data_IF_073566068103
#
_entry.id   IF_073566068103
#
_cell.length_a   1.000
_cell.length_b   1.000
_cell.length_c   1.000
_cell.angle_alpha   90.00
_cell.angle_beta   90.00
_cell.angle_gamma   90.00
#
_symmetry.space_group_name_H-M   'P 1'
#
loop_
_entity.id
_entity.type
_entity.pdbx_description
1 polymer ?
#
# COMPACT_ATOMS: atom_id res chain seq x y z
N UNK A 1 -16.52 -90.11 -16.43
CA UNK A 1 -17.38 -89.53 -15.68
C UNK A 1 -17.04 -87.51 -15.63
N UNK A 2 -17.52 -86.89 -16.44
CA UNK A 2 -17.30 -85.60 -17.14
C UNK A 2 -17.92 -84.44 -16.24
N UNK A 3 -16.99 -83.41 -16.17
CA UNK A 3 -17.10 -82.28 -16.52
C UNK A 3 -18.29 -80.90 -15.69
N UNK A 4 -18.14 -80.26 -14.72
CA UNK A 4 -18.28 -78.53 -15.49
C UNK A 4 -19.57 -78.38 -14.29
N UNK A 5 -19.16 -77.29 -13.23
CA UNK A 5 -19.97 -76.01 -12.66
C UNK A 5 -20.80 -75.66 -13.64
N UNK A 6 -21.92 -75.13 -12.59
CA UNK A 6 -22.84 -74.27 -13.06
C UNK A 6 -23.52 -74.27 -11.36
N UNK A 7 -23.82 -72.65 -10.52
CA UNK A 7 -24.76 -71.71 -10.81
C UNK A 7 -26.25 -72.15 -9.81
N UNK A 8 -25.92 -71.91 -8.79
CA UNK A 8 -27.46 -71.28 -8.23
C UNK A 8 -27.06 -69.71 -7.17
N UNK A 9 -27.92 -68.62 -7.19
CA UNK A 9 -29.57 -68.47 -7.48
C UNK A 9 -30.37 -68.99 -6.40
N UNK A 10 -30.38 -67.98 -5.55
CA UNK A 10 -31.43 -68.65 -4.54
C UNK A 10 -32.69 -67.23 -4.83
N UNK A 11 -33.65 -67.36 -5.68
CA UNK A 11 -34.85 -66.72 -5.71
C UNK A 11 -35.91 -66.61 -4.48
N UNK A 12 -36.58 -65.91 -3.74
CA UNK A 12 -37.56 -66.09 -2.91
C UNK A 12 -38.42 -64.57 -3.32
N UNK A 13 -39.53 -64.51 -4.08
CA UNK A 13 -41.07 -64.25 -4.06
C UNK A 13 -41.26 -62.91 -3.59
N UNK A 14 -41.40 -61.84 -4.30
CA UNK A 14 -42.72 -60.89 -4.09
C UNK A 14 -43.75 -60.89 -3.44
N UNK A 15 -44.34 -59.74 -2.71
CA UNK A 15 -45.60 -59.37 -2.67
C UNK A 15 -45.41 -57.69 -3.43
N UNK A 16 -45.98 -57.70 -4.22
CA UNK A 16 -46.40 -56.21 -5.02
C UNK A 16 -47.43 -55.66 -3.92
N UNK A 17 -47.56 -54.21 -4.03
CA UNK A 17 -48.70 -53.31 -4.71
C UNK A 17 -48.14 -51.55 -3.84
N UNK A 18 -47.94 -51.10 -4.97
CA UNK A 18 -48.04 -50.57 -5.94
C UNK A 18 -48.67 -49.22 -6.11
N UNK A 19 -47.69 -48.28 -6.75
CA UNK A 19 -47.73 -46.88 -7.41
C UNK A 19 -47.02 -46.76 -8.45
N UNK A 20 -47.83 -45.56 -9.93
CA UNK A 20 -47.32 -45.94 -11.29
C UNK A 20 -45.78 -44.98 -11.18
N UNK A 21 -44.81 -45.63 -12.78
CA UNK A 21 -44.14 -45.39 -13.38
C UNK A 21 -44.95 -44.29 -14.47
N UNK A 22 -43.93 -43.01 -14.22
CA UNK A 22 -43.63 -42.17 -15.62
C UNK A 22 -42.52 -41.64 -15.70
N UNK A 23 -42.02 -41.86 -16.95
CA UNK A 23 -40.97 -41.67 -17.47
C UNK A 23 -40.62 -40.46 -17.35
N UNK A 24 -39.31 -40.26 -16.83
CA UNK A 24 -38.93 -38.80 -16.81
C UNK A 24 -38.43 -38.25 -17.89
N UNK A 25 -38.90 -37.40 -18.71
CA UNK A 25 -38.37 -36.78 -20.06
C UNK A 25 -37.91 -35.64 -19.66
N UNK A 26 -36.85 -34.91 -19.69
CA UNK A 26 -36.26 -33.71 -19.62
C UNK A 26 -37.25 -32.65 -20.09
N UNK A 27 -37.71 -31.98 -19.68
CA UNK A 27 -38.52 -30.50 -20.09
C UNK A 27 -38.20 -29.92 -19.07
N UNK A 28 -37.57 -28.78 -19.88
CA UNK A 28 -36.99 -27.43 -19.42
C UNK A 28 -37.40 -26.69 -18.64
N UNK A 29 -36.84 -26.55 -17.48
CA UNK A 29 -37.50 -24.99 -17.09
C UNK A 29 -37.27 -23.64 -17.41
N UNK A 30 -38.19 -22.56 -18.47
CA UNK A 30 -38.10 -21.53 -18.56
C UNK A 30 -37.21 -20.35 -17.74
N UNK A 31 -36.84 -19.50 -18.44
CA UNK A 31 -36.10 -18.73 -18.65
C UNK A 31 -35.44 -18.02 -16.67
N UNK A 32 -34.52 -17.82 -16.18
CA UNK A 32 -33.89 -16.89 -15.39
C UNK A 32 -34.15 -15.42 -15.50
N UNK A 33 -34.89 -15.21 -14.49
CA UNK A 33 -35.23 -13.38 -14.59
C UNK A 33 -33.87 -12.65 -13.89
N UNK A 34 -33.84 -11.48 -14.28
CA UNK A 34 -32.52 -10.98 -13.95
C UNK A 34 -31.98 -10.48 -12.57
N UNK A 35 -31.22 -11.01 -12.23
CA UNK A 35 -30.59 -10.67 -11.07
C UNK A 35 -30.03 -11.78 -10.30
N UNK A 36 -29.22 -12.71 -10.74
CA UNK A 36 -28.29 -13.23 -9.99
C UNK A 36 -26.67 -13.51 -10.50
N UNK A 37 -25.63 -12.56 -10.69
CA UNK A 37 -24.66 -12.53 -10.97
C UNK A 37 -23.58 -13.46 -10.44
N UNK A 38 -23.23 -14.54 -10.74
CA UNK A 38 -22.55 -15.67 -10.08
C UNK A 38 -21.29 -14.41 -9.49
N UNK A 39 -20.64 -14.25 -8.50
CA UNK A 39 -19.99 -13.79 -8.06
C UNK A 39 -18.75 -13.96 -8.85
N UNK A 40 -18.13 -13.14 -9.62
CA UNK A 40 -16.81 -12.93 -10.22
C UNK A 40 -15.90 -12.40 -9.02
N UNK A 41 -14.76 -13.39 -9.01
CA UNK A 41 -13.87 -12.54 -7.53
C UNK A 41 -13.03 -11.36 -8.77
N UNK A 42 -13.25 -10.48 -7.89
CA UNK A 42 -13.02 -9.21 -8.50
C UNK A 42 -11.73 -8.80 -7.91
N UNK A 43 -10.73 -9.43 -9.55
CA UNK A 43 -9.53 -8.64 -9.79
C UNK A 43 -9.29 -7.35 -8.88
N UNK A 44 -7.86 -7.81 -8.57
CA UNK A 44 -7.37 -6.56 -7.50
C UNK A 44 -7.16 -5.18 -8.26
N UNK A 45 -7.10 -4.03 -8.40
CA UNK A 45 -7.48 -2.80 -8.85
C UNK A 45 -5.81 -2.63 -9.36
N UNK A 46 -4.91 -2.99 -8.38
CA UNK A 46 -3.71 -2.83 -9.54
C UNK A 46 -3.34 -3.66 -10.46
N UNK A 47 -3.56 -5.33 -10.26
CA UNK A 47 -3.58 -6.25 -10.62
C UNK A 47 -4.49 -5.87 -12.39
N UNK A 48 -5.24 -5.02 -12.35
CA UNK A 48 -6.21 -4.53 -13.38
C UNK A 48 -5.65 -3.66 -14.01
N UNK A 49 -4.83 -2.98 -13.45
CA UNK A 49 -4.19 -1.52 -13.69
C UNK A 49 -2.98 -1.75 -14.71
N UNK A 50 -2.36 -3.01 -14.53
CA UNK A 50 -1.24 -3.65 -15.00
C UNK A 50 -1.55 -4.14 -16.22
N UNK A 51 -3.00 -4.74 -16.34
CA UNK A 51 -3.40 -5.59 -17.75
C UNK A 51 -3.90 -4.51 -18.69
N UNK A 52 -4.05 -3.49 -17.78
CA UNK A 52 -4.75 -1.66 -18.81
C UNK A 52 -3.79 -1.59 -19.69
N UNK A 53 -2.40 -1.70 -19.01
CA UNK A 53 -1.16 -1.00 -19.59
C UNK A 53 -0.82 -1.93 -20.58
N UNK A 54 -0.76 -3.36 -20.28
CA UNK A 54 -0.53 -4.03 -21.27
C UNK A 54 -1.54 -4.41 -22.37
N UNK A 55 -3.08 -4.52 -22.50
CA UNK A 55 -4.09 -4.37 -23.41
C UNK A 55 -3.73 -3.12 -23.86
N UNK A 56 -3.30 -1.95 -23.81
CA UNK A 56 -2.85 -0.58 -24.22
C UNK A 56 -1.71 -1.15 -25.19
N UNK A 57 -0.43 -1.86 -24.82
CA UNK A 57 0.06 -2.00 -25.29
C UNK A 57 0.12 -3.12 -26.31
N UNK A 58 -0.94 -3.90 -26.21
CA UNK A 58 -1.15 -5.22 -27.71
C UNK A 58 -1.72 -3.67 -28.83
N UNK A 59 -2.09 -2.31 -28.44
CA UNK A 59 -2.66 -1.93 -29.88
C UNK A 59 -1.68 -1.45 -30.72
N UNK A 60 -0.41 -1.50 -30.36
CA UNK A 60 0.67 -1.08 -30.91
C UNK A 60 1.50 -2.31 -31.04
N UNK A 61 1.12 -3.52 -31.10
CA UNK A 61 2.23 -4.47 -31.45
C UNK A 61 2.24 -4.40 -33.38
N UNK A 62 3.54 -4.34 -33.57
CA UNK A 62 3.80 -4.59 -35.35
C UNK A 62 4.01 -2.97 -35.92
N UNK A 63 3.93 -2.01 -34.35
CA UNK A 63 4.42 -0.88 -34.94
C UNK A 63 6.13 -0.38 -35.61
N UNK A 64 6.24 -0.12 -35.97
CA UNK A 64 7.86 0.20 -37.13
C UNK A 64 8.66 1.03 -35.95
N UNK A 65 10.34 0.22 -35.74
CA UNK A 65 11.07 1.06 -34.42
C UNK A 65 11.44 2.08 -35.51
N UNK A 66 11.63 3.19 -34.72
CA UNK A 66 12.73 4.40 -35.32
C UNK A 66 13.20 4.71 -33.84
N UNK A 67 14.59 4.93 -34.07
CA UNK A 67 15.57 5.82 -32.88
C UNK A 67 14.77 7.34 -32.43
N UNK A 68 14.66 7.19 -31.36
CA UNK A 68 14.82 8.56 -31.07
C UNK A 68 13.20 9.33 -31.33
N UNK A 69 12.07 8.32 -31.65
CA UNK A 69 10.79 8.89 -32.03
C UNK A 69 10.28 9.51 -31.43
N UNK A 70 9.19 10.76 -31.64
CA UNK A 70 9.05 11.69 -31.12
C UNK A 70 7.65 11.10 -29.70
N UNK A 71 8.12 12.00 -28.38
CA UNK A 71 7.54 11.57 -27.42
C UNK A 71 5.97 12.02 -27.81
N UNK A 72 4.56 10.81 -27.33
CA UNK A 72 3.68 10.96 -27.57
C UNK A 72 2.82 11.25 -28.88
N UNK A 73 3.83 11.33 -30.27
CA UNK A 73 3.15 11.36 -31.30
C UNK A 73 1.63 10.89 -31.68
N UNK A 74 1.38 11.83 -31.65
CA UNK A 74 -0.39 11.45 -32.09
C UNK A 74 -0.95 10.57 -33.52
N UNK A 75 0.29 10.33 -33.51
CA UNK A 75 0.08 9.43 -35.39
C UNK A 75 0.57 8.29 -34.59
N UNK A 76 1.30 7.99 -33.70
CA UNK A 76 1.75 6.59 -33.37
C UNK A 76 2.31 5.40 -34.42
N UNK A 77 3.05 6.17 -35.69
CA UNK A 77 3.35 5.75 -37.05
C UNK A 77 4.66 5.01 -36.40
N UNK A 78 5.53 5.67 -35.49
CA UNK A 78 7.03 4.62 -35.10
C UNK A 78 7.10 5.14 -33.65
N UNK A 79 8.22 4.38 -33.18
CA UNK A 79 8.25 4.06 -31.61
C UNK A 79 9.59 3.88 -31.60
N UNK A 80 10.56 4.40 -30.35
CA UNK A 80 11.73 3.99 -29.79
C UNK A 80 11.16 3.36 -28.27
N UNK A 81 12.21 2.06 -27.82
CA UNK A 81 11.67 1.75 -26.54
C UNK A 81 11.35 2.66 -25.24
N UNK A 82 11.45 3.70 -26.00
CA UNK A 82 11.38 4.86 -24.27
C UNK A 82 9.87 5.56 -24.47
N UNK A 83 9.76 6.03 -25.90
CA UNK A 83 8.08 6.47 -26.80
C UNK A 83 7.12 5.68 -26.46
N UNK A 84 7.57 4.29 -26.73
CA UNK A 84 6.57 2.96 -26.91
C UNK A 84 5.97 2.67 -25.15
N UNK A 85 7.11 2.74 -24.30
CA UNK A 85 6.51 2.85 -22.77
C UNK A 85 5.98 4.38 -22.25
N UNK A 86 6.29 5.47 -22.70
CA UNK A 86 5.71 6.56 -22.53
C UNK A 86 4.26 6.47 -22.67
N UNK A 87 3.95 6.42 -23.74
CA UNK A 87 2.77 6.05 -24.54
C UNK A 87 1.78 4.80 -23.87
N UNK A 88 2.26 3.87 -23.60
CA UNK A 88 1.59 2.78 -23.11
C UNK A 88 1.23 3.04 -21.62
N UNK A 89 1.91 3.51 -20.87
CA UNK A 89 2.05 3.80 -19.15
C UNK A 89 1.17 5.29 -19.59
N UNK A 90 1.09 6.20 -20.07
CA UNK A 90 0.41 7.55 -20.13
C UNK A 90 -1.45 7.02 -20.34
N UNK A 91 -1.84 6.41 -21.38
CA UNK A 91 -3.03 6.03 -21.56
C UNK A 91 -3.37 5.23 -20.26
N UNK A 92 -2.69 4.83 -19.26
CA UNK A 92 -3.32 4.49 -18.02
C UNK A 92 -2.63 5.42 -17.08
N UNK A 93 -2.61 6.49 -17.13
CA UNK A 93 -2.31 7.58 -16.29
C UNK A 93 -0.78 7.75 -15.77
N UNK A 94 -0.19 7.19 -16.64
CA UNK A 94 1.52 7.38 -15.60
C UNK A 94 2.18 7.60 -16.76
N UNK A 95 3.11 8.98 -15.77
CA UNK A 95 3.74 9.71 -17.22
C UNK A 95 4.70 9.38 -17.05
N UNK A 96 6.07 8.79 -17.67
CA UNK A 96 7.15 8.71 -17.86
C UNK A 96 7.91 9.70 -18.31
N UNK A 97 9.11 9.94 -18.01
CA UNK A 97 10.22 10.78 -19.01
C UNK A 97 10.85 10.29 -20.35
N UNK A 98 11.12 11.00 -20.93
CA UNK A 98 11.31 10.78 -22.55
C UNK A 98 12.34 9.60 -22.52
N UNK A 99 13.80 9.10 -22.30
CA UNK A 99 14.56 8.55 -22.94
C UNK A 99 14.32 7.41 -21.92
N UNK A 100 14.65 6.44 -22.08
CA UNK A 100 15.18 5.04 -21.25
C UNK A 100 16.07 5.11 -19.88
N UNK A 101 16.80 5.80 -20.08
CA UNK A 101 18.13 6.26 -18.99
C UNK A 101 17.40 7.30 -18.02
N UNK A 102 16.87 7.85 -18.02
CA UNK A 102 15.72 9.00 -17.44
C UNK A 102 14.55 8.16 -16.78
N UNK A 103 13.58 7.37 -17.85
CA UNK A 103 12.70 6.14 -16.93
C UNK A 103 13.25 5.56 -16.06
N UNK A 104 14.64 5.25 -16.13
CA UNK A 104 15.26 4.66 -15.26
C UNK A 104 15.57 4.73 -14.00
N UNK A 105 15.20 6.19 -13.63
CA UNK A 105 15.30 7.06 -12.45
C UNK A 105 13.33 7.14 -11.98
N UNK A 106 12.70 6.84 -12.17
CA UNK A 106 11.32 6.35 -11.87
C UNK A 106 10.82 5.52 -11.23
N UNK A 107 9.81 5.09 -10.65
CA UNK A 107 9.09 4.12 -9.75
C UNK A 107 10.16 3.14 -8.59
N UNK A 108 9.42 2.39 -8.54
CA UNK A 108 10.25 1.52 -7.03
C UNK A 108 11.57 0.86 -7.44
N UNK A 109 12.37 0.92 -7.06
CA UNK A 109 13.77 -0.09 -7.50
C UNK A 109 13.61 -1.38 -7.15
N UNK A 110 13.26 -1.96 -7.92
CA UNK A 110 12.88 -3.82 -7.72
C UNK A 110 14.07 -4.27 -7.41
N UNK A 111 15.96 -4.00 -8.28
CA UNK A 111 16.56 -4.67 -8.06
C UNK A 111 17.60 -3.60 -9.27
N UNK A 112 18.96 -3.18 -8.79
CA UNK A 112 19.99 -2.35 -9.45
C UNK A 112 21.38 -3.02 -9.33
N UNK A 113 22.00 -2.96 -10.54
CA UNK A 113 23.52 -3.07 -9.80
C UNK A 113 23.81 -1.98 -9.20
N UNK A 114 24.47 -2.83 -8.36
CA UNK A 114 24.58 -1.67 -6.94
C UNK A 114 25.10 0.20 -7.07
N UNK A 115 24.53 0.53 -6.45
CA UNK A 115 24.87 1.81 -5.88
C UNK A 115 24.77 1.66 -4.31
N UNK A 116 25.60 1.99 -3.52
CA UNK A 116 26.13 1.69 -1.98
C UNK A 116 25.19 1.04 -1.13
N UNK A 117 26.11 -0.04 -0.60
CA UNK A 117 25.82 -0.57 0.51
C UNK A 117 24.37 -1.44 0.41
N UNK A 118 25.09 -2.51 0.12
CA UNK A 118 24.23 -4.19 0.89
C UNK A 118 25.46 -5.61 0.65
N UNK A 119 25.52 -5.71 1.96
CA UNK A 119 26.10 -6.89 2.42
C UNK A 119 25.80 -8.05 2.29
N UNK A 120 26.33 -8.82 1.42
CA UNK A 120 25.81 -10.32 1.10
C UNK A 120 25.82 -11.37 2.00
N UNK A 121 24.27 -11.85 2.95
CA UNK A 121 24.24 -12.23 4.30
C UNK A 121 25.43 -13.90 4.34
N UNK A 122 26.32 -13.94 4.09
CA UNK A 122 28.29 -14.68 4.82
C UNK A 122 28.96 -13.67 4.76
N UNK A 123 29.00 -12.05 5.23
CA UNK A 123 30.18 -11.65 5.06
C UNK A 123 31.01 -10.86 3.91
N UNK A 124 30.77 -11.37 2.75
CA UNK A 124 31.75 -11.06 1.78
C UNK A 124 31.17 -9.65 1.31
N UNK A 125 31.90 -8.86 1.09
CA UNK A 125 31.56 -7.91 -0.05
C UNK A 125 31.51 -8.00 -1.31
N UNK A 126 30.47 -8.35 -2.25
CA UNK A 126 30.30 -8.23 -3.70
C UNK A 126 30.94 -7.17 -4.48
N UNK A 127 32.25 -7.01 -5.05
CA UNK A 127 32.77 -6.26 -5.97
C UNK A 127 31.77 -4.99 -6.54
N UNK A 128 32.22 -3.67 -6.24
CA UNK A 128 30.90 -2.73 -7.26
C UNK A 128 31.08 -3.15 -8.39
N UNK A 129 29.82 -3.01 -9.48
CA UNK A 129 29.97 -3.66 -10.64
C UNK A 129 30.05 -4.97 -11.09
N UNK A 130 28.87 -5.55 -10.51
CA UNK A 130 28.53 -6.61 -10.39
C UNK A 130 27.61 -6.86 -11.90
N UNK A 131 27.39 -7.46 -12.67
CA UNK A 131 26.33 -8.09 -13.48
C UNK A 131 24.71 -8.11 -12.39
N UNK A 132 23.80 -8.26 -12.85
CA UNK A 132 22.82 -8.56 -12.53
C UNK A 132 22.40 -10.12 -13.18
N UNK A 133 22.25 -11.46 -12.90
CA UNK A 133 21.70 -12.33 -13.16
C UNK A 133 20.71 -12.71 -13.25
N UNK A 134 20.01 -12.81 -14.62
CA UNK A 134 18.44 -12.84 -14.10
C UNK A 134 18.11 -13.96 -13.08
N UNK A 135 18.41 -15.06 -13.24
CA UNK A 135 18.19 -16.45 -11.99
C UNK A 135 18.01 -15.87 -11.05
N UNK A 136 19.26 -14.68 -10.36
CA UNK A 136 19.26 -14.27 -8.84
C UNK A 136 18.09 -13.19 -8.75
N UNK A 137 17.25 -12.79 -9.87
CA UNK A 137 16.15 -11.43 -9.26
C UNK A 137 15.36 -12.24 -9.66
N UNK A 138 14.69 -12.67 -11.25
CA UNK A 138 13.44 -13.53 -11.63
C UNK A 138 12.57 -13.78 -10.27
N UNK A 139 12.82 -13.59 -9.25
CA UNK A 139 11.76 -14.31 -7.99
C UNK A 139 11.02 -13.03 -7.76
N UNK A 140 11.88 -11.39 -7.79
CA UNK A 140 11.43 -10.51 -7.54
C UNK A 140 10.76 -9.49 -8.54
N UNK A 141 10.94 -9.96 -9.87
CA UNK A 141 10.36 -9.78 -11.09
C UNK A 141 8.70 -9.60 -10.67
N UNK A 142 7.92 -8.65 -10.53
CA UNK A 142 6.14 -8.60 -11.94
C UNK A 142 6.12 -8.17 -12.98
N UNK A 143 4.99 -8.70 -13.25
CA UNK A 143 4.48 -8.33 -14.90
C UNK A 143 4.12 -6.92 -14.79
N UNK A 144 4.35 -6.42 -15.56
CA UNK A 144 4.64 -4.91 -15.94
C UNK A 144 5.30 -4.36 -15.19
N UNK A 145 6.35 -4.71 -14.86
CA UNK A 145 8.06 -4.05 -14.14
C UNK A 145 9.09 -3.76 -15.45
N UNK A 146 9.28 -2.64 -15.18
CA UNK A 146 10.54 -2.06 -16.41
C UNK A 146 11.58 -2.60 -16.35
N UNK A 147 12.34 -3.23 -17.08
CA UNK A 147 13.91 -3.73 -17.31
C UNK A 147 14.67 -2.85 -18.15
N UNK A 148 15.80 -2.63 -17.84
CA UNK A 148 16.89 -1.50 -18.29
C UNK A 148 18.05 -2.07 -18.69
N UNK A 149 18.35 -2.15 -19.51
CA UNK A 149 19.64 -2.48 -20.45
C UNK A 149 20.65 -1.77 -20.64
N UNK A 150 21.88 -1.70 -20.15
CA UNK A 150 23.28 -1.30 -21.26
C UNK A 150 23.57 -2.15 -21.73
N UNK A 151 24.44 -1.74 -22.87
CA UNK A 151 25.28 -2.47 -24.21
C UNK A 151 26.52 -2.66 -23.48
N UNK A 152 27.14 -2.33 -22.93
CA UNK A 152 28.62 -2.78 -21.88
C UNK A 152 28.47 -3.97 -21.75
N UNK A 153 29.95 -4.76 -22.42
CA UNK A 153 30.69 -6.21 -22.60
C UNK A 153 30.59 -6.72 -20.88
N UNK A 154 32.19 -5.91 -20.19
CA UNK A 154 32.59 -6.01 -19.13
C UNK A 154 32.01 -5.47 -18.15
N UNK A 155 31.68 -4.12 -17.58
CA UNK A 155 30.77 -3.50 -16.64
C UNK A 155 29.88 -2.77 -16.87
N UNK A 156 28.42 -3.34 -15.91
CA UNK A 156 27.50 -2.73 -16.21
C UNK A 156 27.39 -1.23 -15.99
N UNK A 157 26.53 -0.57 -16.34
CA UNK A 157 26.82 1.16 -16.50
C UNK A 157 25.20 1.78 -16.22
N UNK A 158 24.79 2.55 -15.32
CA UNK A 158 23.48 3.03 -15.11
C UNK A 158 23.45 4.30 -15.90
N UNK A 159 24.35 4.82 -16.07
CA UNK A 159 24.65 6.19 -16.69
C UNK A 159 24.45 5.73 -18.34
N UNK A 160 24.98 4.45 -19.03
CA UNK A 160 24.81 4.36 -20.28
C UNK A 160 23.67 3.18 -20.58
N UNK A 161 22.59 3.11 -20.08
CA UNK A 161 21.36 2.45 -19.86
C UNK A 161 20.77 3.28 -22.00
N UNK A 162 20.52 2.23 -22.34
CA UNK A 162 20.29 2.82 -23.93
C UNK A 162 18.64 1.39 -24.18
N UNK A 163 18.55 0.69 -23.82
CA UNK A 163 16.96 -0.09 -24.00
C UNK A 163 15.92 -0.08 -22.06
N UNK A 164 14.53 -0.15 -22.81
CA UNK A 164 14.27 -0.36 -22.20
C UNK A 164 12.86 -1.33 -22.25
N UNK A 165 12.53 -2.27 -21.52
CA UNK A 165 11.32 -3.46 -21.80
C UNK A 165 10.37 -3.64 -20.43
N UNK A 166 9.01 -3.90 -21.25
CA UNK A 166 8.12 -4.20 -19.85
C UNK A 166 8.15 -5.79 -19.67
N UNK A 167 8.59 -6.10 -18.45
CA UNK A 167 8.51 -7.91 -18.29
C UNK A 167 7.49 -8.38 -18.72
N UNK A 168 7.24 -9.55 -18.73
CA UNK A 168 5.99 -10.54 -18.96
C UNK A 168 5.94 -11.38 -17.99
N UNK A 169 6.98 -12.48 -18.35
CA UNK A 169 7.03 -13.52 -17.40
C UNK A 169 8.59 -13.69 -17.82
N UNK A 170 9.11 -15.09 -17.22
CA UNK A 170 10.62 -15.64 -16.97
C UNK A 170 10.82 -16.02 -18.53
N UNK A 171 10.56 -15.82 -19.39
CA UNK A 171 10.66 -16.03 -20.79
C UNK A 171 10.18 -15.17 -21.63
N UNK A 172 9.74 -14.07 -21.45
CA UNK A 172 8.64 -12.98 -22.63
C UNK A 172 9.12 -11.31 -22.13
N UNK A 173 9.36 -10.93 -22.84
CA UNK A 173 9.71 -9.24 -22.58
C UNK A 173 8.67 -8.67 -23.91
N UNK A 174 7.75 -7.25 -23.73
CA UNK A 174 6.97 -6.69 -24.38
C UNK A 174 7.93 -5.51 -24.65
N UNK A 175 8.15 -5.08 -25.73
CA UNK A 175 9.41 -3.68 -26.30
C UNK A 175 9.06 -3.30 -27.82
N UNK A 176 9.75 -2.41 -27.57
CA UNK A 176 9.96 -1.79 -29.19
C UNK A 176 11.65 -2.17 -29.70
N UNK A 177 11.37 -3.07 -30.96
CA UNK A 177 12.83 -3.16 -31.04
C UNK A 177 13.22 -2.77 -32.55
N UNK A 178 14.47 -2.85 -33.00
CA UNK A 178 14.91 -2.30 -34.53
C UNK A 178 14.15 -3.37 -35.56
N UNK A 179 14.62 -4.57 -35.24
CA UNK A 179 13.99 -6.04 -35.74
C UNK A 179 12.81 -6.21 -35.77
N UNK A 180 11.83 -5.81 -34.84
CA UNK A 180 10.47 -6.47 -34.71
C UNK A 180 9.45 -5.42 -34.57
N UNK A 181 9.67 -4.09 -34.85
CA UNK A 181 9.22 -3.09 -33.78
C UNK A 181 8.32 -3.54 -32.43
N UNK A 182 7.37 -2.82 -32.54
CA UNK A 182 6.89 -3.38 -31.00
C UNK A 182 6.29 -4.83 -30.67
N UNK A 183 6.92 -5.26 -30.42
CA UNK A 183 6.23 -6.81 -30.00
C UNK A 183 6.85 -7.96 -28.66
N UNK A 184 5.88 -8.89 -28.49
CA UNK A 184 6.69 -9.80 -27.43
C UNK A 184 7.98 -10.72 -27.72
N UNK A 185 8.79 -10.84 -27.65
CA UNK A 185 10.25 -11.47 -27.48
C UNK A 185 10.57 -11.69 -26.44
N UNK A 186 11.62 -13.45 -27.04
CA UNK A 186 11.94 -14.30 -25.71
C UNK A 186 12.87 -12.95 -25.03
N UNK A 187 13.13 -13.38 -23.83
CA UNK A 187 14.21 -12.94 -23.08
C UNK A 187 15.53 -13.46 -23.37
N UNK A 188 16.30 -13.73 -24.18
CA UNK A 188 17.49 -14.31 -24.79
C UNK A 188 18.68 -13.85 -23.45
N UNK A 189 19.70 -14.75 -23.72
CA UNK A 189 20.49 -14.78 -22.69
C UNK A 189 21.72 -13.40 -22.83
N UNK A 190 21.86 -13.03 -23.98
CA UNK A 190 22.68 -11.42 -23.87
C UNK A 190 21.29 -10.46 -23.40
N UNK A 191 20.26 -10.22 -23.13
CA UNK A 191 19.57 -9.52 -22.60
C UNK A 191 19.45 -10.00 -20.83
N UNK A 192 19.53 -11.37 -20.81
CA UNK A 192 19.16 -11.69 -19.06
C UNK A 192 20.81 -11.06 -18.38
N UNK A 193 21.70 -10.79 -19.06
CA UNK A 193 23.49 -10.85 -19.14
C UNK A 193 23.32 -9.30 -18.98
N UNK A 194 22.52 -8.49 -19.88
CA UNK A 194 22.89 -6.74 -19.61
C UNK A 194 22.02 -6.06 -18.91
N UNK A 195 20.87 -7.06 -18.15
CA UNK A 195 19.79 -6.14 -17.00
C UNK A 195 21.22 -4.65 -16.00
N UNK A 196 20.35 -3.84 -15.70
CA UNK A 196 21.41 -2.76 -15.14
C UNK A 196 20.15 -2.03 -13.87
N UNK A 197 18.96 -2.18 -14.60
CA UNK A 197 17.80 -1.94 -13.40
C UNK A 197 16.66 -2.12 -13.84
N UNK A 198 15.72 -2.62 -12.53
CA UNK A 198 14.34 -2.76 -12.78
C UNK A 198 13.64 -1.56 -11.94
N UNK A 199 12.76 -1.36 -12.33
CA UNK A 199 11.67 -0.65 -11.62
C UNK A 199 10.25 -0.72 -12.03
N UNK A 200 9.79 -0.53 -10.60
CA UNK A 200 8.41 -0.98 -10.82
C UNK A 200 7.35 0.24 -10.65
N UNK A 201 6.61 0.61 -11.86
CA UNK A 201 6.03 1.45 -11.91
C UNK A 201 4.45 1.46 -11.53
N UNK A 202 4.08 0.40 -11.31
CA UNK A 202 2.73 0.06 -10.47
C UNK A 202 2.76 -0.51 -9.37
N UNK A 203 2.95 0.28 -8.64
CA UNK A 203 2.62 -1.20 -7.12
C UNK A 203 1.43 -1.75 -7.42
N UNK A 204 1.31 -3.06 -6.83
CA UNK A 204 0.21 -3.52 -6.38
C UNK A 204 -0.37 -2.94 -5.25
N UNK A 205 -1.29 -3.16 -5.73
CA UNK A 205 -2.39 -2.48 -4.20
C UNK A 205 -2.44 -3.95 -3.42
N UNK A 206 -1.95 -3.67 -2.04
CA UNK A 206 -2.02 -4.60 -1.20
C UNK A 206 -3.25 -5.63 -1.37
N UNK A 207 -3.29 -6.96 -1.69
CA UNK A 207 -4.55 -7.64 -1.26
C UNK A 207 -5.66 -6.97 -0.50
N UNK A 208 -6.70 -6.37 -0.23
CA UNK A 208 -7.22 -5.91 1.06
C UNK A 208 -7.61 -6.81 2.21
N UNK A 209 -6.58 -6.41 3.18
CA UNK A 209 -6.48 -6.79 4.18
C UNK A 209 -8.02 -6.97 5.00
N UNK A 210 -7.92 -8.47 4.60
CA UNK A 210 -9.45 -9.44 5.39
C UNK A 210 -9.29 -9.27 6.65
N UNK A 211 -10.71 -8.95 7.48
CA UNK A 211 -10.46 -8.59 8.91
C UNK A 211 -10.29 -10.35 9.48
N UNK A 212 -9.95 -11.23 9.12
CA UNK A 212 -9.60 -12.51 9.54
C UNK A 212 -7.98 -12.48 9.42
N UNK A 213 -7.01 -11.61 8.90
CA UNK A 213 -5.96 -11.40 8.66
C UNK A 213 -5.24 -10.42 10.14
N UNK A 214 -6.15 -9.85 10.00
CA UNK A 214 -5.71 -8.29 11.13
C UNK A 214 -6.17 -9.68 12.30
N UNK A 215 -7.05 -10.10 12.60
CA UNK A 215 -6.99 -11.46 14.19
C UNK A 215 -5.87 -12.05 14.04
N UNK A 216 -5.73 -12.90 13.13
CA UNK A 216 -4.65 -14.13 13.06
C UNK A 216 -3.38 -13.13 13.26
N UNK A 217 -2.80 -11.74 12.73
CA UNK A 217 -1.80 -11.68 13.34
C UNK A 217 -1.46 -11.25 14.66
N UNK A 218 -3.04 -10.43 15.22
CA UNK A 218 -3.05 -10.06 16.33
C UNK A 218 -3.00 -11.36 17.69
N UNK A 219 -3.60 -12.62 17.10
CA UNK A 219 -2.98 -13.50 17.84
C UNK A 219 -1.83 -14.01 18.13
N UNK A 220 -0.61 -13.96 17.05
CA UNK A 220 0.56 -14.18 17.29
C UNK A 220 1.40 -13.61 18.53
N UNK A 221 0.44 -12.30 18.58
CA UNK A 221 0.92 -11.59 20.15
C UNK A 221 0.58 -12.27 21.57
N UNK A 222 -0.70 -13.47 21.71
CA UNK A 222 -1.12 -13.93 22.83
C UNK A 222 0.09 -14.41 23.70
N UNK A 223 -0.41 -13.38 24.82
CA UNK A 223 0.47 -13.86 26.04
C UNK A 223 1.63 -12.80 25.90
N UNK A 224 1.96 -12.13 25.40
CA UNK A 224 2.83 -10.95 25.81
C UNK A 224 2.65 -10.62 26.51
N UNK A 225 3.83 -10.08 27.28
CA UNK A 225 3.06 -9.10 28.61
C UNK A 225 2.69 -7.43 28.43
N UNK A 226 2.13 -7.23 29.60
CA UNK A 226 1.61 -5.92 29.53
C UNK A 226 2.59 -5.02 30.06
N UNK A 227 3.34 -3.85 29.29
CA UNK A 227 4.08 -2.55 30.05
C UNK A 227 3.19 -1.46 29.83
N UNK A 228 3.32 -0.38 30.86
CA UNK A 228 2.46 1.22 30.49
C UNK A 228 3.87 1.77 29.18
N UNK A 229 4.90 1.34 29.59
CA UNK A 229 6.32 1.33 28.58
C UNK A 229 7.22 0.88 28.19
N UNK A 230 6.19 0.17 26.82
CA UNK A 230 6.83 -1.10 25.98
C UNK A 230 7.94 -0.35 25.54
N UNK A 231 8.06 0.81 24.72
CA UNK A 231 9.57 1.07 24.34
C UNK A 231 10.61 0.91 24.77
N UNK A 232 10.70 1.04 26.73
CA UNK A 232 11.75 1.31 27.19
C UNK A 232 11.90 -0.29 27.76
N UNK A 233 10.78 -1.11 27.50
CA UNK A 233 10.70 -2.86 28.29
C UNK A 233 10.48 -3.62 26.90
N UNK A 234 11.50 -4.10 26.55
CA UNK A 234 11.45 -5.02 25.23
C UNK A 234 10.99 -6.13 25.37
N UNK A 235 9.99 -6.82 24.68
CA UNK A 235 9.32 -7.88 24.64
C UNK A 235 8.19 -7.93 25.42
N UNK A 236 7.72 -6.38 25.75
CA UNK A 236 6.02 -6.12 26.61
C UNK A 236 5.35 -5.28 25.41
N UNK A 237 3.62 -5.36 25.72
CA UNK A 237 3.33 -4.60 25.06
C UNK A 237 2.28 -3.54 25.75
N UNK A 238 1.77 -2.33 25.21
CA UNK A 238 0.56 -2.05 25.79
C UNK A 238 -0.48 -1.74 24.68
N UNK A 239 -1.81 -1.46 25.25
CA UNK A 239 -2.87 -1.71 23.59
C UNK A 239 -2.69 -0.96 22.87
N UNK A 240 -2.12 0.24 22.64
CA UNK A 240 -1.88 1.04 21.48
C UNK A 240 -0.88 0.43 20.38
N UNK A 241 0.49 0.25 21.04
CA UNK A 241 1.59 -0.72 20.64
C UNK A 241 1.23 -2.08 20.22
N UNK A 242 0.14 -2.71 20.81
CA UNK A 242 -0.22 -3.89 20.09
C UNK A 242 -1.09 -3.90 18.88
N UNK A 243 -2.13 -2.93 19.21
CA UNK A 243 -2.94 -2.23 17.71
C UNK A 243 -2.05 -1.55 16.73
N UNK A 244 -1.07 -1.19 16.82
CA UNK A 244 0.05 -0.35 15.79
C UNK A 244 0.31 -1.32 15.68
N UNK A 245 1.49 -2.10 15.62
CA UNK A 245 2.07 -3.33 15.51
C UNK A 245 1.25 -4.47 14.71
N UNK A 246 0.52 -4.84 15.13
CA UNK A 246 -0.56 -5.77 14.19
C UNK A 246 -0.96 -4.52 12.46
N UNK A 247 -1.64 -3.65 12.64
CA UNK A 247 -1.76 -3.12 11.85
C UNK A 247 -0.48 -2.61 10.91
N UNK A 248 0.53 -2.33 11.45
CA UNK A 248 2.17 -2.34 10.46
C UNK A 248 2.31 -3.45 9.84
N UNK A 249 1.93 -4.45 10.45
CA UNK A 249 2.14 -5.76 9.87
C UNK A 249 1.97 -6.04 8.02
N UNK A 250 0.50 -5.16 8.08
CA UNK A 250 -0.37 -5.33 6.84
C UNK A 250 0.14 -3.89 6.05
N UNK A 251 0.80 -2.76 6.53
CA UNK A 251 1.51 -1.83 5.49
C UNK A 251 0.43 -0.65 6.31
N UNK A 252 -0.51 -0.16 7.38
CA UNK A 252 -1.45 0.19 7.85
C UNK A 252 -0.34 0.80 9.08
N UNK A 253 0.23 1.56 8.90
CA UNK A 253 0.87 2.44 9.49
C UNK A 253 -0.32 3.40 10.59
N UNK A 254 -0.30 3.20 11.87
CA UNK A 254 -1.25 3.78 13.13
C UNK A 254 -0.54 5.02 13.66
N UNK A 255 -1.09 5.97 14.34
CA UNK A 255 -0.48 6.57 15.30
C UNK A 255 -0.46 6.44 16.55
N UNK A 256 0.40 6.72 17.69
CA UNK A 256 1.33 5.84 19.02
C UNK A 256 0.15 6.13 19.51
N UNK A 257 -0.52 6.47 19.92
CA UNK A 257 -1.82 6.73 20.90
C UNK A 257 -2.98 6.08 20.64
N UNK A 258 -3.88 5.46 21.99
CA UNK A 258 -4.78 5.44 21.67
C UNK A 258 -5.88 6.25 21.55
N UNK A 259 -5.66 7.73 21.63
CA UNK A 259 -6.54 8.61 21.55
C UNK A 259 -6.51 9.64 19.99
N UNK A 260 -4.93 8.94 19.74
CA UNK A 260 -4.51 9.77 18.32
C UNK A 260 -5.26 8.70 17.38
N UNK A 261 -5.25 7.45 17.22
CA UNK A 261 -5.76 6.23 16.62
C UNK A 261 -7.34 6.40 16.44
N UNK A 262 -7.52 7.19 17.67
CA UNK A 262 -9.28 6.84 17.45
C UNK A 262 -9.78 8.13 16.36
N UNK A 263 -8.78 8.64 16.04
CA UNK A 263 -8.87 9.85 15.10
C UNK A 263 -8.73 9.25 13.50
N UNK A 264 -7.68 8.11 13.20
CA UNK A 264 -7.77 7.25 12.36
C UNK A 264 -9.20 6.34 11.35
N UNK A 265 -9.86 6.21 10.14
CA UNK A 265 -10.35 5.30 9.82
C UNK A 265 -11.75 5.73 9.87
N UNK A 266 -13.09 5.41 9.69
CA UNK A 266 -14.06 6.09 9.53
C UNK A 266 -15.39 5.26 11.15
N UNK A 267 -16.03 6.31 11.43
CA UNK A 267 -16.67 5.96 12.81
C UNK A 267 -17.87 5.15 12.17
N UNK A 268 -18.19 4.13 13.21
CA UNK A 268 -18.64 2.65 13.29
C UNK A 268 -19.56 2.98 14.41
N UNK A 269 -21.04 3.27 14.03
CA UNK A 269 -21.95 3.12 15.00
C UNK A 269 -21.83 1.41 16.19
N UNK A 270 -21.97 1.43 17.27
CA UNK A 270 -21.74 0.01 18.00
C UNK A 270 -22.15 -1.37 17.88
N UNK A 271 -23.41 -0.58 16.93
CA UNK A 271 -24.20 -1.96 16.47
C UNK A 271 -24.38 -2.61 15.17
N UNK A 272 -22.88 -1.77 14.43
CA UNK A 272 -22.52 -1.86 13.24
C UNK A 272 -20.99 -2.42 13.16
N UNK A 273 -20.65 -2.95 14.52
CA UNK A 273 -19.07 -3.21 14.85
C UNK A 273 -19.05 -5.13 13.81
N UNK A 274 -17.34 -4.79 13.23
CA UNK A 274 -17.62 -5.92 12.55
C UNK A 274 -16.18 -6.50 12.95
N UNK A 275 -15.69 -7.77 12.88
CA UNK A 275 -14.96 -8.11 12.77
C UNK A 275 -12.90 -7.33 12.14
N UNK A 276 -12.27 -6.73 13.35
CA UNK A 276 -11.33 -6.28 12.77
C UNK A 276 -11.04 -4.77 12.75
N UNK A 277 -12.66 -4.19 13.50
CA UNK A 277 -12.97 -2.81 14.16
C UNK A 277 -11.76 -2.38 14.78
N UNK A 278 -11.79 -1.04 15.17
CA UNK A 278 -10.82 -0.67 16.61
C UNK A 278 -12.21 -0.40 17.38
N UNK A 279 -12.22 -0.47 18.95
CA UNK A 279 -12.93 -0.02 19.59
C UNK A 279 -12.36 0.63 20.76
N UNK A 280 -12.64 1.59 20.95
CA UNK A 280 -11.63 2.89 21.98
C UNK A 280 -12.34 3.57 23.10
N UNK A 281 -11.88 3.56 24.32
CA UNK A 281 -12.44 3.45 25.65
C UNK A 281 -11.87 4.63 26.56
N UNK A 282 -12.20 5.03 27.42
CA UNK A 282 -12.24 5.93 28.32
C UNK A 282 -12.53 5.19 29.90
N UNK A 283 -11.17 4.90 30.20
CA UNK A 283 -11.49 3.83 31.35
C UNK A 283 -11.76 4.66 32.69
N UNK A 284 -10.97 5.94 32.53
CA UNK A 284 -10.37 7.13 33.53
C UNK A 284 -12.29 7.61 33.61
N UNK A 285 -12.82 8.00 32.51
CA UNK A 285 -14.14 8.79 32.59
C UNK A 285 -13.53 10.36 32.48
N UNK A 286 -12.79 10.70 32.50
CA UNK A 286 -12.36 12.29 32.02
C UNK A 286 -12.31 12.59 30.46
N UNK A 287 -12.88 11.75 29.31
CA UNK A 287 -13.54 12.17 28.53
C UNK A 287 -11.84 12.50 27.47
N UNK A 288 -10.89 11.54 28.06
CA UNK A 288 -10.06 11.18 26.93
C UNK A 288 -9.85 9.77 27.09
N UNK A 289 -9.75 9.06 25.11
CA UNK A 289 -9.40 7.88 25.30
C UNK A 289 -8.16 7.48 25.62
N UNK A 290 -7.82 6.53 26.67
CA UNK A 290 -6.54 5.67 27.06
C UNK A 290 -6.80 4.60 26.75
N UNK A 291 -7.36 3.22 26.39
CA UNK A 291 -7.42 2.29 25.74
C UNK A 291 -8.39 1.66 24.23
N UNK A 292 -7.45 0.63 23.76
CA UNK A 292 -8.32 0.15 22.54
C UNK A 292 -8.01 -0.94 22.34
N UNK A 293 -8.99 -1.93 21.73
CA UNK A 293 -9.06 -2.95 21.59
C UNK A 293 -9.47 -3.19 20.01
N UNK A 294 -8.76 -4.45 19.58
CA UNK A 294 -9.46 -5.06 18.34
C UNK A 294 -10.99 -6.13 18.51
N UNK A 295 -12.16 -5.38 17.67
CA UNK A 295 -13.16 -6.13 17.71
C UNK A 295 -13.37 -7.33 16.98
N UNK A 296 -13.73 -8.38 17.47
CA UNK A 296 -13.54 -9.73 17.11
C UNK A 296 -14.53 -10.52 16.40
N UNK A 297 -15.64 -10.46 17.42
CA UNK A 297 -17.08 -11.26 17.29
C UNK A 297 -17.16 -11.18 18.20
N UNK A 298 -19.31 -11.15 18.30
CA UNK A 298 -19.60 -12.33 19.67
C UNK A 298 -19.29 -11.12 20.66
N UNK A 299 -19.64 -10.04 21.29
CA UNK A 299 -18.94 -9.41 22.27
C UNK A 299 -17.42 -9.93 22.84
N UNK A 300 -16.66 -10.37 21.85
CA UNK A 300 -15.21 -10.78 22.35
C UNK A 300 -14.37 -9.29 21.88
N UNK A 301 -13.55 -9.20 22.75
CA UNK A 301 -12.09 -7.90 21.83
C UNK A 301 -10.98 -9.34 22.37
N UNK A 302 -10.02 -8.49 21.04
CA UNK A 302 -8.47 -8.99 21.12
C UNK A 302 -7.49 -7.46 21.84
N UNK A 303 -7.10 -7.53 22.75
CA UNK A 303 -5.80 -6.38 22.90
C UNK A 303 -4.80 -6.75 24.14
N UNK A 304 -4.43 -5.51 24.27
CA UNK A 304 -2.79 -6.43 25.94
C UNK A 304 -4.12 -5.29 27.12
N UNK A 305 -4.06 -6.19 27.92
CA UNK A 305 -4.56 -5.45 29.06
C UNK A 305 -3.49 -5.56 30.56
N UNK A 306 -3.46 -4.85 31.47
CA UNK A 306 -2.52 -4.82 32.47
C UNK A 306 -2.54 -5.86 33.28
N UNK A 307 -3.53 -6.82 33.21
CA UNK A 307 -3.22 -7.87 34.42
C UNK A 307 -3.05 -9.74 33.77
N UNK A 308 -3.29 -9.48 31.94
CA UNK A 308 -3.23 -10.83 31.31
C UNK A 308 -2.15 -10.26 30.17
N UNK A 309 -1.87 -9.30 29.79
CA UNK A 309 -1.41 -8.72 28.73
C UNK A 309 -1.93 -9.02 27.26
N UNK A 310 -1.78 -9.11 26.51
CA UNK A 310 -2.49 -9.26 25.23
C UNK A 310 -3.22 -10.97 25.12
N UNK A 311 -4.71 -10.50 25.11
CA UNK A 311 -5.18 -11.29 25.53
C UNK A 311 -7.01 -11.04 24.79
N UNK A 312 -8.20 -12.64 24.76
CA UNK A 312 -9.25 -12.03 24.44
C UNK A 312 -9.51 -11.58 25.57
N UNK A 313 -10.34 -10.59 25.62
CA UNK A 313 -12.12 -10.59 26.49
C UNK A 313 -13.10 -10.35 25.95
N UNK A 314 -14.04 -10.60 27.17
CA UNK A 314 -15.53 -10.43 27.17
C UNK A 314 -15.60 -8.63 27.06
N UNK A 315 -16.78 -8.33 25.93
CA UNK A 315 -16.72 -6.60 25.60
C UNK A 315 -17.89 -6.53 27.01
N UNK A 316 -17.71 -6.73 28.10
CA UNK A 316 -18.07 -7.45 29.94
C UNK A 316 -18.45 -5.62 29.91
N UNK A 317 -19.53 -5.83 30.59
CA UNK A 317 -20.51 -4.42 31.47
C UNK A 317 -19.15 -3.09 31.79
N UNK A 318 -17.92 -3.47 32.39
CA UNK A 318 -16.82 -2.88 32.82
C UNK A 318 -16.28 -2.53 31.40
N UNK A 319 -16.35 -2.51 29.89
CA UNK A 319 -15.74 -2.30 28.44
C UNK A 319 -16.48 -1.57 28.11
N UNK A 320 -18.01 -1.88 28.58
CA UNK A 320 -19.40 -1.08 27.43
C UNK A 320 -19.04 0.28 28.47
N UNK A 321 -18.96 0.13 29.76
CA UNK A 321 -19.36 1.39 30.73
C UNK A 321 -18.20 2.61 30.14
N UNK A 322 -17.13 2.24 29.53
CA UNK A 322 -16.11 3.05 29.28
C UNK A 322 -15.81 2.71 28.08
N UNK A 323 -17.19 2.80 26.68
CA UNK A 323 -16.91 2.68 25.44
C UNK A 323 -17.62 4.05 24.98
N UNK A 324 -16.32 4.64 24.04
CA UNK A 324 -16.39 5.80 23.68
C UNK A 324 -16.98 5.43 22.32
N UNK A 325 -16.18 4.87 21.34
CA UNK A 325 -16.80 5.01 20.23
C UNK A 325 -15.77 3.52 19.29
N UNK A 326 -16.65 3.25 17.90
CA UNK A 326 -16.02 2.17 16.95
C UNK A 326 -15.52 3.32 15.65
N UNK A 327 -14.39 2.63 15.41
CA UNK A 327 -13.66 2.99 14.28
C UNK A 327 -13.50 2.03 13.27
N UNK A 328 -13.39 2.37 12.15
CA UNK A 328 -13.19 1.04 10.64
C UNK A 328 -12.12 0.99 9.93
N UNK A 329 -10.67 0.92 10.48
CA UNK A 329 -9.59 1.01 9.58
C UNK A 329 -9.39 0.23 7.88
N UNK A 330 -9.89 -0.51 8.14
CA UNK A 330 -10.02 -2.18 6.67
C UNK A 330 -11.22 -1.28 5.39
N UNK A 331 -12.12 -0.44 6.21
CA UNK A 331 -13.06 0.17 4.59
C UNK A 331 -12.38 1.47 4.01
N UNK A 332 -11.46 1.57 4.48
CA UNK A 332 -10.43 3.07 3.42
C UNK A 332 -10.28 1.94 2.22
N UNK A 333 -11.58 2.07 0.78
CA UNK A 333 -11.66 1.61 -0.16
C UNK A 333 -10.56 2.40 -0.87
N UNK A 334 -9.04 1.78 -0.76
CA UNK A 334 -8.29 2.37 -1.31
C UNK A 334 -6.74 2.26 -1.41
N UNK A 335 -5.13 2.13 -1.56
CA UNK A 335 -4.53 2.45 -1.09
C UNK A 335 -4.58 3.82 -0.08
N UNK A 336 -3.89 3.79 1.31
CA UNK A 336 -3.83 5.48 1.95
C UNK A 336 -3.73 6.47 0.63
N UNK A 337 -4.53 7.11 1.01
CA UNK A 337 -4.33 8.58 -0.23
C UNK A 337 -3.10 8.75 -0.62
N UNK A 338 -3.67 8.69 -1.69
CA UNK A 338 -2.44 9.36 -2.90
C UNK A 338 -1.78 10.46 -2.21
N UNK A 339 -0.51 10.38 -2.17
CA UNK A 339 0.27 11.56 -1.55
C UNK A 339 -0.33 12.67 -2.02
N UNK A 340 -0.72 12.76 -3.48
CA UNK A 340 -1.42 14.02 -4.36
C UNK A 340 -2.28 14.59 -3.82
N UNK A 341 -3.28 13.62 -3.23
CA UNK A 341 -4.51 14.25 -2.92
C UNK A 341 -4.09 14.66 -1.38
N UNK A 342 -3.73 14.18 -0.87
CA UNK A 342 -3.47 14.86 0.85
C UNK A 342 -2.78 16.64 0.38
N UNK A 343 -1.70 16.32 -1.00
CA UNK A 343 -1.58 17.55 -0.97
C UNK A 343 -1.70 18.10 -1.58
N UNK A 344 -3.17 18.18 -2.55
CA UNK A 344 -4.23 19.02 -2.89
C UNK A 344 -5.05 19.72 -2.13
N UNK A 345 -5.61 19.00 -0.85
CA UNK A 345 -6.08 19.43 0.58
C UNK A 345 -5.46 20.33 0.70
N UNK A 346 -4.08 19.89 1.47
CA UNK A 346 -3.55 20.72 1.87
C UNK A 346 -3.05 22.17 1.37
N UNK A 347 -3.39 22.30 0.07
CA UNK A 347 -3.13 23.48 -0.53
C UNK A 347 -3.90 24.58 -0.58
N UNK A 348 -5.65 23.69 -0.30
CA UNK A 348 -6.98 24.55 0.12
C UNK A 348 -6.70 25.12 1.24
N UNK A 349 -6.06 25.24 2.00
CA UNK A 349 -6.20 26.14 3.21
C UNK A 349 -4.92 26.68 3.12
N UNK A 350 -3.71 27.12 2.39
CA UNK A 350 -3.05 28.52 1.97
C UNK A 350 -4.07 29.53 1.98
N UNK A 351 -3.46 30.38 3.23
CA UNK A 351 -3.88 31.99 2.97
C UNK A 351 -5.25 31.73 4.82
N UNK A 352 -5.40 30.24 4.79
CA UNK A 352 -5.57 30.47 6.00
C UNK A 352 -5.31 31.10 7.58
N UNK A 353 -5.60 31.21 8.52
CA UNK A 353 -5.26 31.38 9.60
C UNK A 353 -5.90 30.72 10.57
N UNK A 354 -7.46 30.48 10.54
CA UNK A 354 -7.86 29.26 11.16
C UNK A 354 -8.57 28.15 10.58
N UNK A 355 -8.22 27.57 11.03
CA UNK A 355 -8.77 25.83 10.72
C UNK A 355 -9.89 25.59 11.48
N UNK A 356 -10.89 24.37 11.23
CA UNK A 356 -11.91 23.76 11.72
C UNK A 356 -11.07 22.57 12.69
N UNK A 357 -11.33 22.25 13.89
CA UNK A 357 -10.20 20.97 14.63
C UNK A 357 -11.15 20.41 14.46
N UNK A 358 -10.53 19.32 14.73
CA UNK A 358 -10.28 17.47 14.56
C UNK A 358 -11.41 17.07 15.25
N UNK A 359 -11.34 17.97 16.31
CA UNK A 359 -12.36 17.41 17.57
C UNK A 359 -12.87 18.68 17.97
N UNK A 360 -14.76 18.61 17.89
CA UNK A 360 -15.68 19.75 18.19
C UNK A 360 -15.33 20.40 19.73
N UNK A 361 -16.08 20.95 20.09
CA UNK A 361 -16.25 21.82 20.91
C UNK A 361 -16.81 20.74 22.36
N UNK A 362 -17.43 21.15 23.52
CA UNK A 362 -17.76 20.43 24.46
C UNK A 362 -19.56 20.15 24.51
N UNK A 363 -19.86 20.98 23.00
CA UNK A 363 -21.51 20.97 22.86
C UNK A 363 -21.50 20.40 21.63
N UNK A 364 -19.89 19.31 20.96
CA UNK A 364 -20.20 18.59 19.75
C UNK A 364 -20.33 19.80 18.67
N UNK A 365 -19.94 21.43 19.06
CA UNK A 365 -19.69 22.22 17.33
C UNK A 365 -18.73 22.16 16.81
N UNK A 366 -18.42 22.68 15.83
CA UNK A 366 -17.19 22.76 14.90
C UNK A 366 -16.38 23.81 15.71
N UNK A 367 -15.50 23.46 16.64
CA UNK A 367 -14.69 24.24 16.87
C UNK A 367 -13.29 24.90 15.62
N UNK A 368 -13.30 26.59 15.90
CA UNK A 368 -11.64 27.00 14.78
C UNK A 368 -10.87 27.24 15.94
N UNK A 369 -9.50 26.62 15.32
CA UNK A 369 -8.60 27.02 16.27
C UNK A 369 -7.40 27.88 14.98
N UNK A 370 -6.15 28.31 15.65
CA UNK A 370 -5.15 28.61 14.59
C UNK A 370 -4.08 27.81 15.14
N UNK A 371 -4.15 26.74 13.80
CA UNK A 371 -2.54 25.60 13.75
C UNK A 371 -1.28 25.85 13.88
N UNK A 372 -0.82 24.70 14.95
CA UNK A 372 0.64 24.73 14.45
C UNK A 372 0.44 24.08 13.07
N UNK A 373 2.16 23.79 13.21
CA UNK A 373 2.90 22.78 12.19
C UNK A 373 2.03 21.79 11.96
N UNK A 374 2.07 21.29 13.20
CA UNK A 374 1.84 19.39 13.65
C UNK A 374 0.59 19.66 13.19
N UNK A 375 -0.54 20.50 13.95
CA UNK A 375 -2.15 20.09 14.02
C UNK A 375 -2.49 20.55 12.56
N UNK A 376 -2.19 21.26 11.57
CA UNK A 376 -1.96 21.62 10.42
C UNK A 376 -1.81 20.04 9.99
N UNK A 377 -0.74 19.39 9.86
CA UNK A 377 -0.54 17.97 9.36
C UNK A 377 -1.43 17.46 10.05
N UNK A 378 -2.16 17.27 10.98
CA UNK A 378 -3.04 16.43 11.90
C UNK A 378 -4.59 16.59 11.11
N UNK A 379 -4.93 17.52 10.71
CA UNK A 379 -6.01 18.20 10.07
C UNK A 379 -6.29 17.52 8.59
N UNK A 380 -4.90 18.22 8.02
CA UNK A 380 -5.40 17.60 6.35
C UNK A 380 -5.23 16.17 6.19
N UNK A 381 -4.48 15.30 7.06
CA UNK A 381 -4.50 13.91 6.75
C UNK A 381 -5.36 13.00 7.85
N UNK A 382 -6.66 14.01 8.89
CA UNK A 382 -7.76 13.71 9.16
C UNK A 382 -9.16 13.51 8.29
N UNK A 383 -8.47 14.75 7.29
CA UNK A 383 -9.65 15.02 5.84
C UNK A 383 -9.80 13.62 5.03
N UNK A 384 -9.13 13.00 4.84
CA UNK A 384 -8.34 11.54 4.56
C UNK A 384 -8.62 10.19 5.08
N UNK A 385 -9.08 10.31 6.65
CA UNK A 385 -9.14 9.44 7.47
C UNK A 385 -8.35 8.62 8.17
N UNK A 386 -6.88 9.49 7.90
CA UNK A 386 -5.33 9.04 7.82
C UNK A 386 -5.06 9.58 9.62
N UNK A 387 -5.42 9.28 10.77
CA UNK A 387 -4.64 9.51 12.09
C UNK A 387 -3.61 9.70 12.37
N UNK A 388 -3.18 11.05 12.57
CA UNK A 388 -1.37 11.52 13.07
C UNK A 388 -1.69 11.79 14.32
N UNK A 389 -0.27 11.77 14.88
CA UNK A 389 0.16 12.22 15.98
C UNK A 389 0.19 12.97 15.98
N UNK A 390 -0.13 13.70 17.46
CA UNK A 390 -0.50 15.31 17.75
C UNK A 390 0.74 16.04 17.64
N UNK A 391 2.17 15.23 17.89
CA UNK A 391 3.21 16.65 17.65
C UNK A 391 4.19 15.79 16.58
N UNK A 392 5.00 17.18 15.94
CA UNK A 392 6.17 16.78 14.74
C UNK A 392 7.06 15.62 15.79
N UNK A 393 7.51 15.20 16.51
CA UNK A 393 8.46 14.12 17.02
C UNK A 393 7.93 13.34 16.81
N UNK A 394 6.57 12.84 17.20
CA UNK A 394 5.65 11.48 16.98
C UNK A 394 5.30 11.20 15.19
N UNK A 395 4.52 12.58 15.04
CA UNK A 395 4.21 12.71 13.26
C UNK A 395 5.61 11.59 12.50
N UNK A 396 6.76 12.25 12.93
CA UNK A 396 8.07 11.64 11.55
C UNK A 396 8.73 10.08 12.28
N UNK A 397 7.78 9.64 13.16
CA UNK A 397 7.80 8.17 13.26
C UNK A 397 7.09 7.26 12.42
N UNK A 398 6.08 8.17 12.08
CA UNK A 398 4.97 7.27 10.92
C UNK A 398 5.05 7.60 9.47
N UNK A 399 4.81 6.75 8.57
CA UNK A 399 5.41 6.22 6.84
C UNK A 399 6.37 6.19 6.91
N UNK A 400 7.09 6.18 5.51
CA UNK A 400 8.24 5.21 4.82
C UNK A 400 9.20 6.46 4.82
N UNK A 401 10.18 5.84 5.47
CA UNK A 401 11.49 7.06 5.26
C UNK A 401 11.44 7.71 3.67
N UNK A 402 11.77 8.44 3.14
CA UNK A 402 12.39 9.28 1.90
C UNK A 402 13.39 9.37 2.24
N UNK A 403 14.29 9.79 0.78
CA UNK A 403 15.35 10.74 0.99
C UNK A 403 14.91 12.53 -0.14
N UNK A 404 15.24 13.55 -0.05
CA UNK A 404 14.96 14.48 -0.45
C UNK A 404 14.87 14.37 -1.92
N UNK A 405 15.89 13.78 -2.59
CA UNK A 405 15.95 13.76 -3.92
C UNK A 405 15.09 12.84 -4.75
N UNK A 406 14.16 11.75 -3.50
CA UNK A 406 12.92 11.01 -3.78
C UNK A 406 11.69 11.85 -3.35
N UNK A 407 11.73 12.81 -2.41
CA UNK A 407 10.51 13.60 -2.30
C UNK A 407 9.30 13.74 -3.18
N UNK A 408 8.21 14.00 -3.22
CA UNK A 408 7.22 14.28 -3.82
C UNK A 408 6.33 15.09 -3.15
N UNK A 409 5.45 16.18 -3.93
CA UNK A 409 4.52 16.97 -3.19
C UNK A 409 3.39 16.29 -2.40
N UNK A 410 3.45 16.53 -1.30
CA UNK A 410 2.54 16.19 0.13
C UNK A 410 3.56 15.35 0.87
N UNK A 411 4.89 14.86 0.90
CA UNK A 411 5.88 14.44 1.62
C UNK A 411 6.28 14.82 2.70
N UNK A 412 5.80 14.60 4.17
CA UNK A 412 6.21 15.19 5.22
C UNK A 412 7.64 15.91 5.37
N UNK A 413 8.40 16.88 5.47
CA UNK A 413 9.51 17.24 5.93
C UNK A 413 9.30 17.71 7.40
N UNK A 414 10.55 17.07 8.32
CA UNK A 414 10.46 17.74 9.58
C UNK A 414 11.84 18.07 9.67
N UNK A 415 12.02 19.37 10.40
CA UNK A 415 13.05 20.05 10.51
C UNK A 415 13.39 20.48 11.91
N UNK A 416 15.05 20.09 12.62
CA UNK A 416 15.14 20.89 13.81
C UNK A 416 15.86 22.55 13.92
N UNK A 417 14.85 23.40 14.40
CA UNK A 417 14.80 24.40 14.63
C UNK A 417 16.17 24.84 15.61
N UNK A 418 16.25 24.03 16.36
CA UNK A 418 17.63 24.40 17.28
C UNK A 418 18.15 23.55 17.46
N UNK A 419 19.59 23.64 17.24
CA UNK A 419 20.94 22.54 17.90
C UNK A 419 20.53 22.20 19.22
N UNK A 420 20.29 22.49 19.94
CA UNK A 420 19.39 21.87 21.27
C UNK A 420 18.05 20.76 21.56
N UNK A 421 17.08 20.92 19.95
CA UNK A 421 15.97 19.92 19.76
C UNK A 421 14.92 19.79 20.37
N UNK A 422 14.75 21.44 21.09
CA UNK A 422 13.81 21.56 21.51
C UNK A 422 12.53 22.08 20.24
N UNK A 423 12.88 22.84 19.37
CA UNK A 423 11.90 23.31 18.33
C UNK A 423 11.77 22.31 17.07
N UNK A 424 11.00 21.49 17.12
CA UNK A 424 10.81 20.76 15.78
C UNK A 424 9.66 20.96 15.51
N UNK A 425 9.42 21.46 13.69
CA UNK A 425 8.39 21.79 12.74
C UNK A 425 8.13 20.35 11.97
N UNK A 426 6.84 20.68 11.14
CA UNK A 426 6.88 19.92 9.99
C UNK A 426 6.04 20.85 8.70
N UNK A 427 6.48 20.24 7.58
CA UNK A 427 5.92 20.92 6.41
C UNK A 427 5.55 19.81 5.53
N UNK A 428 4.78 20.21 4.53
CA UNK A 428 4.36 19.58 3.03
C UNK A 428 5.75 20.11 2.27
N UNK A 429 6.06 19.13 1.82
CA UNK A 429 6.97 19.14 0.70
C UNK A 429 6.06 19.38 -0.46
N UNK A 430 6.83 20.48 -1.34
CA UNK A 430 5.87 20.93 -3.03
C UNK A 430 6.82 20.67 -3.61
N UNK A 431 8.22 21.01 -3.63
CA UNK A 431 9.24 20.65 -4.79
C UNK A 431 10.71 21.45 -4.26
N UNK A 432 11.90 21.35 -4.87
CA UNK A 432 12.95 21.28 -4.59
C UNK A 432 13.29 22.93 -4.03
N UNK A 433 12.74 23.61 -4.03
CA UNK A 433 12.48 24.89 -3.32
C UNK A 433 11.61 25.59 -2.28
N UNK A 434 10.17 24.79 -2.73
CA UNK A 434 9.11 25.08 -1.86
C UNK A 434 8.76 23.92 -1.49
N UNK A 435 8.40 24.57 0.26
CA UNK A 435 7.10 23.92 1.38
C UNK A 435 6.31 24.52 1.88
N UNK A 436 4.69 23.92 1.82
CA UNK A 436 4.05 25.11 2.56
C UNK A 436 3.76 23.90 4.14
N UNK A 437 3.32 25.28 5.11
CA UNK A 437 3.89 25.51 6.66
C UNK A 437 2.42 25.70 7.19
N UNK A 438 2.57 25.66 8.55
CA UNK A 438 1.50 26.49 9.15
C UNK A 438 2.51 27.21 10.24
N UNK A 439 2.76 28.63 10.47
CA UNK A 439 2.88 28.81 11.88
C UNK A 439 1.74 29.73 12.28
N UNK A 440 1.93 29.84 13.72
CA UNK A 440 1.08 30.71 14.21
C UNK A 440 1.16 32.07 14.42
N UNK A 441 2.14 32.94 13.49
CA UNK A 441 2.13 34.17 13.37
C UNK A 441 1.53 34.46 12.13
N UNK A 442 1.96 33.71 10.76
CA UNK A 442 1.66 33.48 9.35
C UNK A 442 0.27 33.08 9.05
N UNK A 443 -0.03 32.27 9.67
CA UNK A 443 -1.16 31.33 9.11
C UNK A 443 -0.39 30.14 8.24
N UNK A 444 -1.45 29.67 6.84
CA UNK A 444 -0.98 28.66 5.96
C UNK A 444 -0.40 29.35 4.97
N UNK A 445 0.70 28.94 4.56
CA UNK A 445 1.35 29.47 3.59
C UNK A 445 2.64 28.73 2.83
N UNK A 446 3.08 28.77 1.73
CA UNK A 446 4.46 28.53 1.09
C UNK A 446 5.45 29.55 1.19
N UNK A 447 6.64 28.42 1.79
CA UNK A 447 7.77 29.31 2.46
C UNK A 447 9.02 28.67 1.28
N UNK A 448 9.90 29.14 0.94
CA UNK A 448 10.68 29.17 0.34
C UNK A 448 12.40 27.64 1.36
N UNK A 449 12.32 27.22 0.35
CA UNK A 449 12.94 25.68 1.11
C UNK A 449 14.42 26.07 1.01
N UNK A 450 15.04 26.92 1.98
CA UNK A 450 16.60 27.38 1.38
C UNK A 450 17.71 26.19 2.10
N UNK A 451 18.79 26.54 1.61
CA UNK A 451 20.09 25.27 1.53
C UNK A 451 20.21 25.42 3.06
N UNK A 452 19.81 26.44 3.94
CA UNK A 452 20.05 26.63 5.54
C UNK A 452 18.79 25.51 5.89
N UNK A 453 17.61 25.46 5.42
CA UNK A 453 16.66 24.69 6.06
C UNK A 453 17.00 23.29 5.86
N UNK A 454 17.10 22.85 4.47
CA UNK A 454 17.76 22.01 3.89
C UNK A 454 18.40 20.78 4.95
N UNK A 455 19.72 22.15 5.18
CA UNK A 455 20.95 21.34 6.11
C UNK A 455 19.88 20.94 7.84
N UNK A 456 18.64 20.98 8.08
CA UNK A 456 17.95 20.80 9.34
C UNK A 456 17.25 20.09 8.79
N UNK A 457 17.03 19.59 7.84
CA UNK A 457 15.98 18.32 7.92
C UNK A 457 16.65 17.56 8.45
N UNK A 458 15.86 16.44 9.21
CA UNK A 458 15.80 15.77 10.65
C UNK A 458 15.38 14.28 9.78
N UNK A 459 14.44 14.44 8.97
CA UNK A 459 13.64 13.04 8.43
C UNK A 459 12.93 13.39 7.34
N UNK A 460 12.22 12.73 6.06
CA UNK A 460 11.20 12.99 5.26
C UNK A 460 10.23 11.68 5.38
N UNK A 461 8.99 11.85 5.63
CA UNK A 461 8.12 10.77 5.54
C UNK A 461 7.24 10.75 4.52
N UNK A 462 6.92 9.34 3.99
CA UNK A 462 5.85 9.92 3.20
C UNK A 462 4.87 8.85 4.24
N UNK A 463 3.57 9.30 4.17
CA UNK A 463 2.06 8.75 4.97
C UNK A 463 1.25 8.46 3.67
N UNK A 464 1.24 6.90 3.57
CA UNK A 464 0.55 6.54 2.45
C UNK A 464 1.30 5.39 1.44
N UNK A 465 0.74 4.90 0.86
CA UNK A 465 1.83 4.16 -0.82
C UNK A 465 2.06 4.82 -1.16
#
# INVERSE_FOLDING_TARGET
MRKKRYLAFVLATSLFVGLPVSVARAEEPDPLGPGETVSSQAKLPSQSKINDVLHSADKYIGTPYQWGADPYSETNRYFDCSSFTQRVFKENGIILKRDSREQSTQGKTVVSVQSPEQFIGDGTEKPKGERLHFDEIRSKLKKGDLIFFDNEEETPNVEKIHHVAIYINEHTLLHATNTYGVNYTYFNEKRKNNIVIVKRMIEESIPPVTQSEIIATGEKYLGTPFSSDPEQQPGTMNASKFVRDVFAEHGIPLPGTANDMSKAGIDIPKDQLKMGDLVFFDNDHDGIITHVAIYVNENKLLHATVSKGVTYTTFSSYWQDAYVKGKRILDLKGPLPLNEEVFKTAVTYVGKKQIEDIEPDENGQPKLVTPDSSKFVQKVFYDHYVGMSRTSNTQQTQGRSVSLSNAVPGDLVFFDSDQDGSSNYVAFYVDSDTILLSSSSEGIKYRTLTESMKKEIMAIRRIGL
#
